data_IF_866295905697
#
_entry.id   IF_866295905697
#
_cell.length_a   1.000
_cell.length_b   1.000
_cell.length_c   1.000
_cell.angle_alpha   90.00
_cell.angle_beta   90.00
_cell.angle_gamma   90.00
#
_symmetry.space_group_name_H-M   'P 1'
#
loop_
_entity.id
_entity.type
_entity.pdbx_description
1 polymer ?
#
# COMPACT_ATOMS: atom_id res chain seq x y z
N UNK A 1 36.24 8.55 -7.47
CA UNK A 1 35.22 8.02 -7.84
C UNK A 1 34.18 8.43 -7.37
N UNK A 2 33.50 9.36 -7.04
CA UNK A 2 31.80 9.10 -6.34
C UNK A 2 31.08 8.34 -6.57
N UNK A 3 30.44 7.77 -5.85
CA UNK A 3 29.09 6.32 -6.10
C UNK A 3 28.20 7.29 -6.77
N UNK A 4 27.76 6.45 -7.94
CA UNK A 4 26.69 6.58 -8.52
C UNK A 4 25.59 6.16 -7.89
N UNK A 5 25.10 7.70 -7.22
CA UNK A 5 23.27 7.50 -6.74
C UNK A 5 22.75 7.00 -7.41
N UNK A 6 21.90 6.28 -7.38
CA UNK A 6 21.44 5.09 -8.39
C UNK A 6 19.86 6.24 -8.58
N UNK A 7 20.00 6.86 -9.83
CA UNK A 7 18.98 7.82 -10.31
C UNK A 7 17.64 8.19 -9.55
N UNK A 8 17.57 9.31 -8.71
CA UNK A 8 16.16 9.32 -8.04
C UNK A 8 14.93 9.01 -9.27
N UNK A 9 14.67 8.03 -9.57
CA UNK A 9 13.12 7.96 -10.25
C UNK A 9 12.50 8.30 -9.24
N UNK A 10 12.02 9.61 -10.04
CA UNK A 10 10.99 10.24 -10.13
C UNK A 10 9.93 9.47 -10.60
N UNK A 11 9.10 8.71 -9.48
CA UNK A 11 8.06 8.34 -9.79
C UNK A 11 6.80 8.57 -9.97
N UNK A 12 7.43 8.97 -10.97
CA UNK A 12 6.17 10.12 -12.13
C UNK A 12 4.47 9.61 -12.06
N UNK A 13 3.69 9.68 -11.37
CA UNK A 13 2.49 9.86 -11.55
C UNK A 13 1.57 8.32 -12.03
N UNK A 14 2.34 6.99 -10.97
CA UNK A 14 1.35 6.16 -10.65
C UNK A 14 0.42 6.05 -9.83
N UNK A 15 0.29 6.99 -8.99
CA UNK A 15 -0.78 6.73 -7.79
C UNK A 15 -1.77 7.54 -7.88
N UNK A 16 -2.53 7.47 -9.59
CA UNK A 16 -3.70 7.70 -9.34
C UNK A 16 -5.12 7.31 -9.02
N UNK A 17 -5.46 7.88 -7.86
CA UNK A 17 -6.51 7.16 -6.68
C UNK A 17 -8.02 7.02 -7.45
N UNK A 18 -8.10 5.68 -7.88
CA UNK A 18 -9.36 5.53 -8.42
C UNK A 18 -10.57 4.35 -7.37
N UNK A 19 -12.00 5.07 -7.55
CA UNK A 19 -12.75 4.54 -6.72
C UNK A 19 -12.81 3.18 -7.59
N UNK A 20 -12.82 2.10 -6.57
CA UNK A 20 -13.57 0.29 -7.42
C UNK A 20 -14.91 0.88 -7.91
N UNK A 21 -14.47 0.27 -9.26
CA UNK A 21 -15.51 -0.28 -9.94
C UNK A 21 -16.76 -0.28 -8.99
N UNK A 22 -18.29 0.39 -9.05
CA UNK A 22 -19.19 -0.21 -8.26
C UNK A 22 -19.97 -1.86 -7.60
N UNK A 23 -18.70 -2.73 -8.48
CA UNK A 23 -19.38 -3.83 -8.39
C UNK A 23 -18.82 -4.93 -7.31
N UNK A 24 -17.31 -4.28 -6.80
CA UNK A 24 -16.46 -4.82 -5.72
C UNK A 24 -16.97 -4.47 -4.33
N UNK A 25 -17.05 -5.43 -3.58
CA UNK A 25 -17.63 -5.02 -2.16
C UNK A 25 -16.13 -5.52 -1.71
N UNK A 26 -15.84 -4.00 -1.07
CA UNK A 26 -15.07 -3.61 -0.25
C UNK A 26 -14.33 -4.58 0.60
N UNK A 27 -15.59 -5.26 1.35
CA UNK A 27 -15.38 -5.91 2.70
C UNK A 27 -15.40 -7.09 2.39
N UNK A 28 -15.52 -7.94 1.69
CA UNK A 28 -15.35 -9.30 0.90
C UNK A 28 -14.26 -9.48 0.24
N UNK A 29 -13.27 -7.55 -0.33
CA UNK A 29 -12.29 -7.61 -0.75
C UNK A 29 -11.15 -8.06 0.11
N UNK A 30 -11.52 -7.17 1.31
CA UNK A 30 -10.92 -7.06 2.23
C UNK A 30 -10.35 -8.26 3.47
N UNK A 31 -11.69 -9.19 3.62
CA UNK A 31 -12.20 -10.95 3.81
C UNK A 31 -10.89 -11.59 3.41
N UNK A 32 -10.71 -11.46 1.82
CA UNK A 32 -10.50 -12.31 0.99
C UNK A 32 -8.59 -11.88 0.60
N UNK A 33 -8.68 -10.78 0.93
CA UNK A 33 -6.92 -10.22 1.14
C UNK A 33 -5.91 -10.80 2.16
N UNK A 34 -5.12 -11.03 2.46
CA UNK A 34 -3.84 -11.93 2.48
C UNK A 34 -2.91 -10.83 3.02
N UNK A 35 -2.31 -11.14 4.11
CA UNK A 35 -1.00 -10.02 4.28
C UNK A 35 0.04 -11.41 3.91
N UNK A 36 1.50 -10.87 3.45
CA UNK A 36 2.27 -11.94 3.26
C UNK A 36 3.39 -11.44 4.56
N UNK A 37 4.40 -10.49 4.25
CA UNK A 37 5.02 -10.09 4.61
C UNK A 37 5.52 -8.41 4.95
N UNK A 38 6.21 -7.69 5.98
CA UNK A 38 6.13 -6.19 6.00
C UNK A 38 7.52 -5.69 5.46
N UNK A 39 7.76 -5.02 4.47
CA UNK A 39 9.13 -4.72 3.84
C UNK A 39 9.84 -3.40 3.71
N UNK A 40 10.54 -2.95 4.17
CA UNK A 40 11.21 -1.35 3.91
C UNK A 40 10.87 -0.99 2.39
N UNK A 41 9.90 0.43 1.88
CA UNK A 41 9.84 0.55 0.89
C UNK A 41 10.63 1.11 0.14
N UNK A 42 11.75 1.67 0.80
CA UNK A 42 13.29 2.33 0.66
C UNK A 42 13.81 2.29 1.68
N UNK A 43 15.39 2.58 1.38
CA UNK A 43 16.20 2.15 2.52
C UNK A 43 16.36 2.93 3.59
N UNK A 44 15.28 4.62 3.29
CA UNK A 44 15.09 5.49 3.92
C UNK A 44 13.53 5.76 4.67
N UNK A 45 12.80 4.50 4.25
CA UNK A 45 11.48 4.46 4.93
C UNK A 45 11.56 4.15 6.30
N UNK A 46 10.63 4.78 7.17
CA UNK A 46 10.29 4.82 8.40
C UNK A 46 10.51 3.16 8.56
N UNK A 47 11.25 2.64 9.56
CA UNK A 47 11.08 1.31 10.17
C UNK A 47 9.97 1.62 10.61
N UNK A 48 8.74 0.32 10.34
CA UNK A 48 7.41 0.53 10.79
C UNK A 48 7.59 0.09 12.69
N UNK A 49 7.68 0.81 13.83
CA UNK A 49 7.08 0.64 14.60
C UNK A 49 5.93 0.18 15.24
N UNK A 50 4.82 0.20 14.00
CA UNK A 50 3.60 -0.19 14.15
C UNK A 50 2.39 0.75 14.93
N UNK A 51 1.59 0.45 14.98
CA UNK A 51 0.89 0.66 16.12
C UNK A 51 0.61 -0.52 16.52
N UNK A 52 1.00 -1.01 18.02
CA UNK A 52 1.15 -1.53 18.55
C UNK A 52 0.27 -2.51 19.24
N UNK A 53 -1.10 -2.10 18.87
CA UNK A 53 -2.59 -2.54 18.60
C UNK A 53 -2.88 -3.18 17.50
N UNK A 54 -2.63 -3.10 16.65
CA UNK A 54 -3.22 -3.96 15.50
C UNK A 54 -2.28 -4.63 14.53
N UNK A 55 -2.03 -5.83 14.19
CA UNK A 55 -1.51 -6.39 13.33
C UNK A 55 -1.78 -6.27 11.93
N UNK A 56 -0.60 -6.40 11.16
CA UNK A 56 -0.96 -5.47 9.84
C UNK A 56 -1.81 -6.34 9.07
N UNK A 57 -2.35 -7.14 9.24
CA UNK A 57 -3.61 -7.97 8.22
C UNK A 57 -4.67 -7.28 8.86
N UNK A 58 -4.49 -6.79 9.20
CA UNK A 58 -6.14 -5.39 10.12
C UNK A 58 -5.89 -4.05 9.56
N UNK A 59 -4.55 -3.86 8.92
CA UNK A 59 -4.33 -2.57 8.66
C UNK A 59 -4.93 -2.54 7.15
N UNK A 60 -4.03 -3.97 6.54
CA UNK A 60 -4.30 -4.25 4.93
C UNK A 60 -6.26 -4.01 4.74
N UNK A 61 -6.71 -4.73 5.81
CA UNK A 61 -8.40 -5.09 5.79
C UNK A 61 -8.73 -3.54 5.53
N UNK A 62 -8.63 -2.84 6.44
CA UNK A 62 -8.80 -1.43 6.89
C UNK A 62 -8.41 -0.52 5.60
N UNK A 63 -7.35 -0.80 4.41
CA UNK A 63 -6.77 -0.04 3.87
C UNK A 63 -8.03 -0.42 2.65
N UNK A 64 -8.48 -1.80 2.33
CA UNK A 64 -8.83 -2.42 1.27
C UNK A 64 -10.28 -1.83 1.24
N UNK A 65 -10.89 -1.82 2.65
CA UNK A 65 -12.10 -1.43 3.28
C UNK A 65 -12.55 0.13 3.05
N UNK A 66 -11.76 0.89 3.95
CA UNK A 66 -11.88 2.57 4.36
C UNK A 66 -11.05 3.24 3.28
N UNK A 67 -9.06 2.40 3.15
CA UNK A 67 -8.41 3.02 2.75
C UNK A 67 -8.69 3.35 0.77
N UNK A 68 -7.35 3.93 0.73
CA UNK A 68 -7.43 4.53 -0.80
C UNK A 68 -6.78 3.23 -1.68
N UNK A 69 -7.56 3.03 -2.84
CA UNK A 69 -6.81 2.22 -3.87
C UNK A 69 -6.60 2.70 -5.31
N UNK A 70 -5.76 1.84 -5.40
CA UNK A 70 -4.87 1.85 -6.72
C UNK A 70 -5.11 1.15 -7.93
N UNK A 71 -5.16 0.91 -9.18
CA UNK A 71 -4.78 0.31 -10.20
C UNK A 71 -3.39 0.22 -10.57
N UNK A 72 -3.21 -1.15 -11.45
CA UNK A 72 -4.52 -1.82 -12.32
C UNK A 72 -4.85 -2.53 -11.12
N UNK A 73 -6.06 -3.52 -11.76
CA UNK A 73 -7.06 -4.39 -10.40
C UNK A 73 -6.56 -5.74 -11.08
N UNK A 74 -5.74 -6.81 -10.55
CA UNK A 74 -5.64 -7.96 -10.95
C UNK A 74 -6.48 -9.05 -10.24
N UNK A 75 -7.02 -10.23 -10.93
CA UNK A 75 -8.05 -11.07 -10.66
C UNK A 75 -9.30 -10.42 -9.43
N UNK A 76 -9.37 -9.07 -9.64
CA UNK A 76 -10.49 -8.53 -8.63
C UNK A 76 -10.26 -7.69 -7.28
N UNK A 77 -8.81 -7.61 -7.45
CA UNK A 77 -7.64 -7.48 -6.11
C UNK A 77 -7.07 -6.01 -6.67
N UNK A 78 -6.85 -4.83 -6.27
CA UNK A 78 -6.15 -3.68 -6.17
C UNK A 78 -4.35 -4.25 -6.48
N UNK A 79 -4.10 -3.56 -7.10
CA UNK A 79 -2.52 -3.67 -7.02
C UNK A 79 -1.89 -2.58 -5.66
N UNK A 80 -2.81 -1.40 -5.45
CA UNK A 80 -2.28 -1.02 -4.30
C UNK A 80 -3.41 -0.75 -3.27
N UNK A 81 -3.47 -0.28 -2.33
CA UNK A 81 -3.82 0.36 -1.19
C UNK A 81 -3.35 0.89 -0.11
N UNK A 82 -3.75 2.04 -0.13
CA UNK A 82 -3.32 3.06 1.36
C UNK A 82 -3.99 2.86 2.41
N UNK A 83 -3.28 3.18 3.30
CA UNK A 83 -4.40 3.22 4.79
C UNK A 83 -3.05 4.37 5.96
N UNK A 84 -3.78 5.45 5.75
CA UNK A 84 -3.60 6.07 6.98
C UNK A 84 -3.49 6.07 8.63
N UNK A 85 -2.71 5.69 9.13
CA UNK A 85 -2.82 5.53 10.47
C UNK A 85 -2.35 6.58 11.45
N UNK A 86 -2.65 7.66 11.31
CA UNK A 86 -2.25 8.45 12.22
C UNK A 86 -1.26 9.56 11.32
N UNK A 87 -0.05 9.70 12.00
CA UNK A 87 0.65 10.53 10.60
C UNK A 87 1.52 9.85 10.01
N UNK A 88 1.20 8.20 9.49
CA UNK A 88 1.87 7.39 8.57
C UNK A 88 0.95 6.97 7.65
N UNK A 89 1.73 6.68 6.37
CA UNK A 89 0.81 5.85 5.63
C UNK A 89 1.29 4.93 5.36
N UNK A 90 0.54 4.05 5.21
CA UNK A 90 1.02 2.39 4.77
C UNK A 90 1.08 1.89 3.36
N UNK A 91 1.62 1.74 2.39
CA UNK A 91 0.92 0.78 1.48
C UNK A 91 1.50 -0.46 1.25
N UNK A 92 0.12 -1.21 0.96
CA UNK A 92 0.08 -2.72 0.86
C UNK A 92 -0.19 -2.79 -0.80
N UNK A 93 0.86 -3.17 -1.42
CA UNK A 93 1.17 -3.86 -2.31
C UNK A 93 0.82 -5.54 -2.37
N UNK A 94 -0.09 -5.75 -3.94
CA UNK A 94 -0.78 -6.85 -4.37
C UNK A 94 0.91 -7.33 -4.86
N UNK A 95 1.21 -8.74 -4.35
CA UNK A 95 2.81 -9.16 -4.33
C UNK A 95 2.58 -10.71 -4.88
N UNK A 96 3.58 -11.35 -5.71
CA UNK A 96 3.64 -13.11 -6.13
C UNK A 96 2.06 -13.20 -7.44
N UNK A 97 2.18 -14.50 -7.71
CA UNK A 97 1.62 -14.77 -8.71
C UNK A 97 0.24 -14.92 -8.03
N UNK A 98 -0.43 -15.98 -6.44
CA UNK A 98 -1.37 -15.93 -5.96
C UNK A 98 -2.18 -14.54 -5.50
N UNK A 99 -3.57 -14.89 -6.14
CA UNK A 99 -4.46 -13.75 -5.87
C UNK A 99 -4.98 -12.93 -3.87
N UNK A 100 -5.05 -11.97 -4.09
CA UNK A 100 -4.96 -11.08 -2.73
C UNK A 100 -3.87 -10.88 -1.64
N UNK A 101 -2.66 -11.51 -2.41
CA UNK A 101 -1.70 -11.51 -1.28
C UNK A 101 -0.78 -10.01 -1.22
N UNK A 102 -0.52 -9.34 -0.31
CA UNK A 102 -0.01 -8.22 -0.33
C UNK A 102 1.47 -8.27 0.64
N UNK A 103 1.99 -7.27 0.27
CA UNK A 103 3.24 -6.73 1.13
C UNK A 103 3.30 -5.44 1.48
N UNK A 104 3.03 -5.26 2.58
CA UNK A 104 2.86 -3.98 3.42
C UNK A 104 4.43 -3.16 3.69
N UNK A 105 3.83 -1.85 3.02
CA UNK A 105 5.45 -0.92 3.09
C UNK A 105 4.92 0.59 3.97
N UNK A 106 6.12 0.80 4.54
CA UNK A 106 5.78 2.07 5.52
C UNK A 106 6.36 3.64 4.55
N UNK A 107 5.34 4.39 3.83
CA UNK A 107 5.98 5.55 2.84
C UNK A 107 6.50 6.78 3.86
N UNK A 108 7.63 6.74 3.15
CA UNK A 108 7.71 8.67 3.69
C UNK A 108 6.99 9.88 3.37
N UNK A 109 6.69 10.35 4.48
CA UNK A 109 5.62 11.83 3.72
C UNK A 109 6.15 12.68 2.77
N UNK A 110 6.86 12.60 2.10
CA UNK A 110 7.40 12.96 0.68
C UNK A 110 6.91 12.04 -0.01
N UNK A 111 6.57 10.78 0.01
CA UNK A 111 5.74 9.60 -1.15
C UNK A 111 4.61 9.57 -0.36
N UNK A 112 3.79 10.43 0.18
CA UNK A 112 2.34 10.72 0.17
C UNK A 112 1.46 10.83 -1.33
N UNK A 113 0.70 9.86 -1.76
CA UNK A 113 -0.01 10.16 -2.60
C UNK A 113 -1.05 11.05 -2.34
N UNK A 114 -1.38 11.98 -3.63
CA UNK A 114 -1.62 13.19 -3.27
C UNK A 114 -3.36 13.32 -3.26
N UNK A 115 -3.85 13.53 -2.39
CA UNK A 115 -5.16 13.38 -1.84
C UNK A 115 -5.42 12.38 -0.19
N UNK A 116 -4.54 12.19 0.09
CA UNK A 116 -3.86 11.41 1.41
C UNK A 116 -3.32 12.39 2.86
N UNK A 117 -3.08 13.46 1.93
CA UNK A 117 -2.21 14.82 3.01
C UNK A 117 -3.25 15.78 3.90
#
# INVERSE_FOLDING_TARGET
MPEVRAPERRRERRRSLTEPGGETNREELAGAARFTEWSPATPDALTWEGPGDRPPADLLRAALAEGLLGHPWDRGFPRYAWYRAGDVVHEFRLTGDSPGHYTGYTLHPSEWPEGLA
#
